data_IF_310822449847
#
_entry.id   IF_310822449847
#
_cell.length_a   1.000
_cell.length_b   1.000
_cell.length_c   1.000
_cell.angle_alpha   90.00
_cell.angle_beta   90.00
_cell.angle_gamma   90.00
#
_symmetry.space_group_name_H-M   'P 1'
#
loop_
_entity.id
_entity.type
_entity.pdbx_description
1 polymer ?
#
# COMPACT_ATOMS: atom_id res chain seq x y z
N UNK A 1 40.49 -55.59 -32.38
CA UNK A 1 39.67 -56.49 -33.69
C UNK A 1 38.83 -57.46 -32.76
N UNK A 2 37.62 -57.56 -33.00
CA UNK A 2 37.09 -58.85 -32.29
C UNK A 2 37.01 -59.95 -33.60
N UNK A 3 36.89 -61.28 -32.94
CA UNK A 3 37.19 -62.39 -34.14
C UNK A 3 36.30 -62.71 -35.27
N UNK A 4 35.51 -62.92 -36.14
CA UNK A 4 34.64 -62.37 -36.78
C UNK A 4 34.30 -64.03 -37.04
N UNK A 5 34.83 -65.04 -36.34
CA UNK A 5 33.70 -66.17 -36.00
C UNK A 5 33.80 -66.33 -34.37
N UNK A 6 33.90 -65.84 -33.72
CA UNK A 6 33.37 -66.08 -32.30
C UNK A 6 32.83 -64.71 -31.79
N UNK A 7 32.92 -63.79 -32.59
CA UNK A 7 32.60 -62.30 -31.93
C UNK A 7 33.00 -61.85 -30.73
N UNK A 8 34.11 -62.34 -30.37
CA UNK A 8 34.75 -61.99 -28.68
C UNK A 8 35.50 -61.39 -28.88
N UNK A 9 35.70 -60.11 -28.11
CA UNK A 9 37.26 -59.00 -28.25
C UNK A 9 38.64 -60.28 -27.50
N UNK A 10 39.37 -60.02 -28.39
CA UNK A 10 40.34 -60.95 -28.46
C UNK A 10 41.12 -60.45 -26.95
N UNK A 11 41.34 -61.89 -25.60
CA UNK A 11 41.72 -61.08 -24.75
C UNK A 11 43.45 -62.74 -24.62
N UNK A 12 43.88 -62.19 -24.31
CA UNK A 12 44.78 -63.61 -24.90
C UNK A 12 45.14 -64.00 -23.67
N UNK A 13 44.63 -64.17 -22.27
CA UNK A 13 45.24 -64.87 -21.06
C UNK A 13 43.85 -65.42 -20.57
N UNK A 14 42.73 -65.48 -20.82
CA UNK A 14 41.61 -65.57 -19.84
C UNK A 14 40.60 -66.63 -20.74
N UNK A 15 41.02 -67.42 -21.44
CA UNK A 15 39.79 -67.75 -22.33
C UNK A 15 39.99 -69.31 -22.48
N UNK A 16 39.04 -70.28 -21.71
CA UNK A 16 39.34 -71.85 -21.19
C UNK A 16 39.27 -72.56 -22.45
N UNK A 17 38.53 -72.29 -23.80
CA UNK A 17 38.52 -72.75 -24.95
C UNK A 17 38.13 -71.58 -26.42
N UNK A 18 39.49 -71.58 -26.80
CA UNK A 18 39.60 -70.96 -28.23
C UNK A 18 38.50 -71.64 -29.40
N UNK A 19 38.53 -70.54 -30.42
CA UNK A 19 38.13 -71.04 -31.61
C UNK A 19 39.18 -71.26 -32.63
N UNK A 20 38.73 -71.99 -33.98
CA UNK A 20 39.88 -72.50 -34.76
C UNK A 20 40.84 -70.92 -35.07
N UNK A 21 40.47 -70.01 -35.46
CA UNK A 21 40.93 -68.56 -35.50
C UNK A 21 41.45 -68.10 -34.46
N UNK A 22 41.06 -68.05 -33.27
CA UNK A 22 41.60 -67.64 -32.05
C UNK A 22 43.12 -68.78 -31.46
N UNK A 23 42.40 -69.64 -31.86
CA UNK A 23 43.70 -70.75 -31.68
C UNK A 23 45.22 -70.45 -32.05
N UNK A 24 44.52 -70.31 -33.71
CA UNK A 24 45.38 -69.92 -34.67
C UNK A 24 46.67 -68.67 -34.22
N UNK A 25 45.58 -67.47 -33.63
CA UNK A 25 45.88 -66.28 -33.37
C UNK A 25 46.90 -66.06 -32.51
N UNK A 26 46.66 -66.79 -30.61
CA UNK A 26 47.38 -67.14 -30.01
C UNK A 26 48.43 -67.33 -30.02
N UNK A 27 48.72 -68.72 -31.05
CA UNK A 27 50.09 -69.24 -31.36
C UNK A 27 51.06 -68.68 -32.20
N UNK A 28 50.25 -67.72 -33.21
CA UNK A 28 51.24 -66.85 -34.06
C UNK A 28 52.45 -66.29 -33.82
N UNK A 29 52.21 -65.40 -32.62
CA UNK A 29 53.37 -64.82 -31.60
C UNK A 29 54.47 -65.73 -30.92
N UNK A 30 53.72 -66.39 -30.95
CA UNK A 30 55.18 -67.77 -30.39
C UNK A 30 55.45 -68.35 -31.92
N UNK A 31 54.64 -68.67 -32.49
CA UNK A 31 55.36 -69.33 -34.24
C UNK A 31 56.50 -68.18 -34.26
N UNK A 32 55.94 -66.75 -34.34
CA UNK A 32 56.69 -65.47 -34.95
C UNK A 32 58.31 -65.90 -34.41
N UNK A 33 57.98 -65.72 -32.38
CA UNK A 33 59.26 -65.91 -31.87
C UNK A 33 60.17 -67.82 -32.39
N UNK A 34 59.22 -68.84 -32.44
CA UNK A 34 60.16 -69.75 -32.42
C UNK A 34 60.96 -69.57 -34.19
N UNK A 35 60.78 -68.52 -35.21
CA UNK A 35 61.05 -68.78 -36.45
C UNK A 35 62.43 -67.52 -36.03
N UNK A 36 61.89 -66.58 -35.53
CA UNK A 36 62.69 -65.61 -35.22
C UNK A 36 64.30 -66.41 -34.31
N UNK A 37 64.01 -67.39 -33.18
CA UNK A 37 64.97 -67.84 -32.56
C UNK A 37 66.23 -69.17 -33.75
N UNK A 38 64.89 -69.76 -34.68
CA UNK A 38 65.70 -70.47 -35.69
C UNK A 38 66.37 -70.07 -36.74
N UNK A 39 66.34 -68.62 -36.91
CA UNK A 39 66.85 -67.11 -37.55
C UNK A 39 67.98 -67.67 -36.72
N UNK A 40 68.11 -67.00 -35.79
CA UNK A 40 69.08 -66.51 -34.58
C UNK A 40 69.98 -67.79 -34.52
N UNK A 41 69.39 -69.29 -34.44
CA UNK A 41 70.15 -70.71 -34.39
C UNK A 41 71.08 -70.55 -35.56
N UNK A 42 70.47 -70.54 -36.64
CA UNK A 42 70.95 -70.41 -38.13
C UNK A 42 72.21 -69.65 -38.55
N UNK A 43 72.01 -68.36 -37.84
CA UNK A 43 72.73 -67.24 -38.07
C UNK A 43 74.18 -67.80 -36.90
N UNK A 44 73.81 -68.20 -35.61
CA UNK A 44 74.80 -68.25 -34.70
C UNK A 44 75.51 -69.56 -35.29
N UNK A 45 75.37 -70.37 -35.90
CA UNK A 45 75.23 -72.02 -36.55
C UNK A 45 76.38 -71.61 -37.96
N UNK A 46 75.96 -70.38 -38.50
CA UNK A 46 76.82 -70.15 -39.52
C UNK A 46 77.82 -68.44 -38.79
N UNK A 47 77.78 -68.37 -37.84
CA UNK A 47 79.16 -67.88 -36.91
C UNK A 47 80.23 -68.87 -36.48
N UNK A 48 79.52 -69.81 -35.89
CA UNK A 48 80.41 -70.50 -35.32
C UNK A 48 81.15 -71.79 -36.41
N UNK A 49 80.44 -71.63 -37.31
CA UNK A 49 80.97 -72.28 -38.84
C UNK A 49 82.30 -71.57 -39.07
N UNK A 50 81.97 -70.20 -39.11
CA UNK A 50 83.06 -68.61 -39.56
C UNK A 50 84.56 -69.26 -38.28
N UNK A 51 83.67 -69.48 -37.28
CA UNK A 51 85.00 -69.21 -36.03
C UNK A 51 86.02 -70.44 -35.92
N UNK A 52 85.31 -71.80 -36.71
CA UNK A 52 85.64 -72.94 -36.59
C UNK A 52 86.57 -73.12 -38.01
N UNK A 53 86.48 -72.55 -39.24
CA UNK A 53 87.33 -72.22 -40.15
C UNK A 53 87.92 -71.14 -40.46
N UNK A 54 88.16 -70.01 -39.34
CA UNK A 54 89.55 -69.80 -38.89
C UNK A 54 90.33 -69.66 -38.52
N UNK A 55 91.25 -70.31 -38.92
CA UNK A 55 92.83 -70.87 -37.88
C UNK A 55 92.98 -69.68 -37.44
N UNK A 56 93.39 -70.88 -35.77
CA UNK A 56 94.01 -69.55 -34.75
C UNK A 56 94.65 -68.74 -35.29
N UNK A 57 94.10 -67.50 -34.93
CA UNK A 57 95.23 -66.32 -34.57
C UNK A 57 94.66 -65.44 -33.57
N UNK A 58 95.46 -65.91 -32.33
CA UNK A 58 95.69 -65.35 -30.97
C UNK A 58 95.25 -63.70 -31.35
N UNK A 59 94.44 -63.16 -30.54
CA UNK A 59 94.17 -61.76 -30.76
C UNK A 59 95.25 -60.73 -30.57
N UNK A 60 95.68 -59.87 -31.79
CA UNK A 60 97.00 -59.01 -31.69
C UNK A 60 96.31 -58.20 -30.71
N UNK A 61 97.42 -57.63 -29.87
CA UNK A 61 96.98 -56.95 -28.61
C UNK A 61 95.63 -55.89 -29.19
N UNK A 62 95.96 -54.97 -30.07
CA UNK A 62 94.68 -53.88 -30.50
C UNK A 62 93.21 -54.53 -29.86
N UNK A 63 92.71 -55.46 -30.74
CA UNK A 63 91.99 -56.32 -30.74
C UNK A 63 91.20 -56.43 -28.86
N UNK A 64 92.18 -56.87 -28.10
CA UNK A 64 91.91 -56.99 -26.75
C UNK A 64 91.85 -55.68 -25.97
N UNK A 65 93.00 -54.46 -26.46
CA UNK A 65 92.53 -53.63 -26.22
C UNK A 65 91.40 -52.39 -26.09
N UNK A 66 90.89 -52.82 -27.37
CA UNK A 66 89.30 -52.61 -28.15
C UNK A 66 88.39 -52.93 -27.14
N UNK A 67 88.23 -54.41 -26.72
CA UNK A 67 87.39 -55.19 -26.37
C UNK A 67 87.80 -54.51 -24.51
N UNK A 68 88.55 -54.42 -24.41
CA UNK A 68 88.71 -53.85 -22.44
C UNK A 68 88.46 -51.97 -22.96
N UNK A 69 88.47 -51.30 -24.21
CA UNK A 69 87.60 -50.09 -23.54
C UNK A 69 86.29 -50.22 -24.10
N UNK A 70 85.91 -51.04 -24.73
CA UNK A 70 84.56 -51.22 -24.53
C UNK A 70 83.58 -51.57 -23.35
N UNK A 71 84.30 -52.37 -22.66
CA UNK A 71 83.68 -53.16 -21.75
C UNK A 71 84.36 -52.06 -20.47
N UNK A 72 84.96 -51.40 -20.40
CA UNK A 72 84.80 -50.28 -19.65
C UNK A 72 84.32 -49.02 -19.78
N UNK A 73 83.78 -48.46 -21.43
CA UNK A 73 82.56 -47.73 -21.45
C UNK A 73 81.13 -48.69 -21.76
N UNK A 74 81.04 -50.18 -21.29
CA UNK A 74 80.00 -50.47 -21.10
C UNK A 74 79.78 -50.73 -19.62
N UNK A 75 80.85 -50.65 -18.78
CA UNK A 75 80.82 -50.23 -17.37
C UNK A 75 80.47 -48.84 -16.44
N UNK A 76 81.13 -47.82 -17.17
CA UNK A 76 80.72 -46.30 -16.86
C UNK A 76 79.35 -46.37 -17.48
N UNK A 77 78.91 -46.76 -18.43
CA UNK A 77 77.40 -46.93 -19.17
C UNK A 77 76.15 -47.49 -17.87
N UNK A 78 76.34 -48.56 -17.78
CA UNK A 78 75.51 -48.93 -16.38
C UNK A 78 76.19 -48.36 -15.28
N UNK A 79 77.29 -47.69 -15.00
CA UNK A 79 77.63 -47.09 -13.84
C UNK A 79 76.74 -45.71 -13.53
N UNK A 80 76.89 -45.01 -14.95
CA UNK A 80 75.82 -43.57 -14.89
C UNK A 80 73.60 -43.93 -14.93
N UNK A 81 73.78 -45.37 -15.49
CA UNK A 81 72.33 -45.76 -15.47
C UNK A 81 71.74 -45.91 -14.03
N UNK A 82 72.72 -46.65 -13.66
CA UNK A 82 72.54 -46.86 -11.93
C UNK A 82 72.13 -45.67 -11.00
N UNK A 83 73.54 -44.54 -11.38
CA UNK A 83 73.33 -43.61 -10.54
C UNK A 83 72.18 -42.83 -10.96
N UNK A 84 71.57 -42.27 -12.22
CA UNK A 84 70.73 -42.25 -12.51
C UNK A 84 69.18 -42.48 -12.20
N UNK A 85 69.06 -44.26 -12.01
CA UNK A 85 68.16 -44.95 -11.35
C UNK A 85 67.62 -44.54 -10.12
N UNK A 86 69.27 -44.30 -8.95
CA UNK A 86 69.03 -44.16 -7.84
C UNK A 86 68.71 -42.28 -7.51
N UNK A 87 69.05 -41.88 -8.37
CA UNK A 87 68.43 -39.90 -8.45
C UNK A 87 67.08 -40.41 -8.38
N UNK A 88 66.51 -41.07 -9.48
CA UNK A 88 65.25 -41.34 -9.96
C UNK A 88 64.48 -41.76 -8.63
N UNK A 89 64.46 -42.56 -7.72
CA UNK A 89 64.40 -43.47 -6.74
C UNK A 89 64.46 -42.44 -5.93
N UNK A 90 65.22 -41.74 -5.39
CA UNK A 90 65.14 -40.15 -4.44
C UNK A 90 64.69 -39.21 -4.93
N UNK A 91 63.97 -38.50 -6.04
CA UNK A 91 62.99 -37.76 -6.40
C UNK A 91 61.74 -38.62 -6.72
N UNK A 92 61.70 -39.35 -6.60
CA UNK A 92 60.51 -40.19 -6.19
C UNK A 92 59.65 -40.46 -4.75
N UNK A 93 60.82 -40.84 -3.74
CA UNK A 93 60.91 -40.90 -1.98
C UNK A 93 60.28 -39.03 -1.99
N UNK A 94 61.79 -37.79 -2.38
CA UNK A 94 60.94 -36.60 -1.97
C UNK A 94 59.61 -36.13 -3.01
N UNK A 95 59.21 -36.24 -3.60
CA UNK A 95 57.75 -36.55 -4.70
C UNK A 95 56.76 -36.93 -3.72
N UNK A 96 56.77 -38.35 -3.22
CA UNK A 96 56.06 -38.68 -2.44
C UNK A 96 56.08 -38.12 -0.79
N UNK A 97 56.74 -37.69 -0.32
CA UNK A 97 56.62 -36.83 0.92
C UNK A 97 56.30 -35.97 0.93
N UNK A 98 56.60 -34.95 -0.53
CA UNK A 98 55.92 -33.76 -0.51
C UNK A 98 53.69 -33.86 -0.92
N UNK A 99 54.11 -34.79 -1.27
CA UNK A 99 52.74 -35.35 -1.93
C UNK A 99 51.89 -35.65 -0.41
N UNK A 100 52.77 -36.18 0.57
CA UNK A 100 52.06 -36.63 1.73
C UNK A 100 51.56 -35.71 2.96
N UNK A 101 52.82 -34.89 2.66
CA UNK A 101 53.00 -33.34 3.33
C UNK A 101 52.27 -32.57 3.55
N UNK A 102 51.42 -32.28 2.20
CA UNK A 102 50.34 -31.55 1.54
C UNK A 102 49.04 -32.33 1.82
N UNK A 103 48.92 -33.33 1.86
CA UNK A 103 47.48 -33.92 2.25
C UNK A 103 47.81 -34.05 3.53
N UNK A 104 48.44 -33.85 4.63
CA UNK A 104 48.74 -33.77 5.88
C UNK A 104 48.12 -31.95 6.29
N UNK A 105 48.85 -31.41 5.25
CA UNK A 105 48.55 -30.02 5.49
C UNK A 105 46.87 -29.50 5.04
N UNK A 106 46.73 -30.41 4.36
CA UNK A 106 44.79 -30.21 3.63
C UNK A 106 43.87 -30.51 4.20
N UNK A 107 44.66 -31.94 5.15
CA UNK A 107 43.55 -32.67 6.37
C UNK A 107 43.56 -31.66 7.10
N UNK A 108 44.93 -31.13 7.97
CA UNK A 108 44.50 -30.26 8.97
C UNK A 108 43.81 -28.54 8.69
N UNK A 109 43.83 -28.30 7.78
CA UNK A 109 43.08 -26.86 7.29
C UNK A 109 41.35 -27.36 7.09
N UNK A 110 41.06 -28.65 6.65
CA UNK A 110 39.65 -28.65 6.44
C UNK A 110 39.39 -28.92 8.07
N UNK A 111 40.01 -29.63 9.12
CA UNK A 111 39.60 -30.15 10.45
C UNK A 111 39.53 -28.81 10.75
N UNK A 112 40.19 -27.46 11.03
CA UNK A 112 40.18 -26.23 11.38
C UNK A 112 39.15 -25.22 10.54
N UNK A 113 38.39 -25.62 9.64
CA UNK A 113 37.04 -25.19 9.17
C UNK A 113 36.52 -25.88 9.45
N UNK A 114 36.42 -27.46 9.35
CA UNK A 114 34.98 -28.14 10.30
C UNK A 114 35.11 -27.48 11.66
N UNK A 115 35.80 -27.09 12.37
CA UNK A 115 35.47 -26.81 13.96
C UNK A 115 35.39 -25.42 13.84
N UNK A 116 36.10 -24.23 13.12
CA UNK A 116 35.35 -23.26 13.04
C UNK A 116 33.75 -23.00 12.64
N UNK A 117 33.43 -23.81 11.50
CA UNK A 117 32.19 -23.87 11.05
C UNK A 117 31.06 -24.16 11.72
N UNK A 118 31.26 -25.74 12.92
CA UNK A 118 30.70 -25.70 13.61
C UNK A 118 29.85 -24.96 14.81
N UNK A 119 28.22 -25.17 14.44
CA UNK A 119 27.09 -24.45 15.01
C UNK A 119 27.22 -23.24 14.82
N UNK A 120 27.81 -23.00 13.47
CA UNK A 120 27.67 -21.59 12.96
C UNK A 120 25.72 -21.55 12.66
N UNK A 121 25.40 -22.50 12.03
CA UNK A 121 24.29 -22.40 11.89
C UNK A 121 23.06 -22.62 12.80
N UNK A 122 23.44 -23.57 13.84
CA UNK A 122 22.69 -23.63 15.25
C UNK A 122 22.24 -21.95 15.85
N UNK A 123 23.42 -21.26 16.21
CA UNK A 123 23.75 -19.91 16.41
C UNK A 123 22.89 -18.91 15.72
N UNK A 124 23.16 -18.72 14.27
CA UNK A 124 22.37 -17.93 13.46
C UNK A 124 20.92 -18.23 13.38
N UNK A 125 20.60 -19.58 13.51
CA UNK A 125 19.32 -20.21 14.06
C UNK A 125 18.98 -19.81 15.17
N UNK A 126 19.35 -20.08 16.23
CA UNK A 126 19.08 -19.20 17.23
C UNK A 126 18.60 -17.52 17.29
N UNK A 127 19.72 -17.34 16.88
CA UNK A 127 19.77 -15.69 16.92
C UNK A 127 18.24 -14.64 16.16
N UNK A 128 18.16 -15.52 14.71
CA UNK A 128 17.27 -15.47 13.96
C UNK A 128 15.84 -15.56 14.83
N UNK A 129 15.58 -16.91 15.75
CA UNK A 129 14.49 -17.03 16.26
C UNK A 129 13.92 -16.00 17.24
N UNK A 130 15.31 -15.75 18.22
CA UNK A 130 15.28 -14.16 18.77
C UNK A 130 14.73 -13.06 18.72
N UNK A 131 15.07 -12.67 17.48
CA UNK A 131 15.00 -11.88 16.68
C UNK A 131 13.01 -11.80 16.48
N UNK A 132 13.00 -13.32 16.05
CA UNK A 132 11.37 -13.12 15.41
C UNK A 132 10.34 -12.80 16.18
N UNK A 133 11.04 -13.32 18.32
CA UNK A 133 10.30 -13.36 18.71
C UNK A 133 9.55 -12.14 19.46
N UNK A 134 11.17 -11.43 19.19
CA UNK A 134 10.91 -9.98 19.97
C UNK A 134 10.06 -8.65 18.88
N UNK A 135 10.13 -9.46 17.59
CA UNK A 135 9.60 -8.59 16.44
C UNK A 135 8.09 -8.77 16.91
N UNK A 136 7.70 -10.04 16.98
CA UNK A 136 5.89 -10.51 17.65
C UNK A 136 5.97 -9.83 18.68
N UNK A 137 6.81 -10.14 19.78
CA UNK A 137 6.04 -9.15 21.19
C UNK A 137 6.31 -7.82 21.04
N UNK A 138 6.87 -7.08 20.40
CA UNK A 138 6.56 -5.57 19.68
C UNK A 138 5.92 -5.16 18.79
N UNK A 139 5.54 -6.25 17.77
CA UNK A 139 4.28 -5.93 17.31
C UNK A 139 3.20 -5.73 18.40
N UNK A 140 2.66 -6.75 18.90
CA UNK A 140 1.91 -7.32 20.18
C UNK A 140 1.35 -6.15 21.24
N UNK A 141 2.62 -5.81 21.67
CA UNK A 141 2.46 -4.68 22.39
C UNK A 141 2.06 -3.35 21.74
N UNK A 142 2.60 -2.78 20.75
CA UNK A 142 2.42 -2.29 19.75
C UNK A 142 0.50 -1.62 19.18
N UNK A 143 0.34 -3.25 18.76
CA UNK A 143 -1.36 -3.22 18.39
C UNK A 143 -2.01 -2.86 19.61
N UNK A 144 -1.58 -3.52 20.70
CA UNK A 144 -2.38 -3.37 22.39
C UNK A 144 -2.47 -2.07 22.64
N UNK A 145 -1.24 -1.42 22.71
CA UNK A 145 -1.04 0.61 22.58
C UNK A 145 -2.07 0.82 21.84
N UNK A 146 -2.28 0.95 20.33
CA UNK A 146 -2.92 1.12 19.69
C UNK A 146 -4.14 1.57 19.94
N UNK A 147 -4.92 0.01 20.18
CA UNK A 147 -5.92 -0.75 20.62
C UNK A 147 -7.13 0.51 21.94
N UNK A 148 -5.55 0.27 22.46
CA UNK A 148 -5.75 0.99 24.11
C UNK A 148 -6.14 2.77 23.80
N UNK A 149 -5.23 3.27 22.64
CA UNK A 149 -5.64 4.60 22.76
C UNK A 149 -7.17 4.94 21.75
N UNK A 150 -7.01 3.92 20.94
CA UNK A 150 -8.51 4.02 20.24
C UNK A 150 -9.86 4.22 21.05
N UNK A 151 -9.62 3.38 22.05
CA UNK A 151 -10.82 3.14 23.25
C UNK A 151 -10.66 4.66 24.06
N UNK A 152 -9.38 5.03 24.57
CA UNK A 152 -9.64 6.40 25.57
C UNK A 152 -9.92 7.22 24.44
N UNK A 153 -9.91 7.56 22.73
CA UNK A 153 -10.18 8.83 22.11
C UNK A 153 -11.55 8.88 22.07
N UNK A 154 -12.65 7.18 21.53
CA UNK A 154 -13.61 7.04 21.83
C UNK A 154 -14.67 7.40 23.01
N UNK A 155 -13.92 7.20 24.08
CA UNK A 155 -14.46 7.53 25.13
C UNK A 155 -14.97 8.92 25.92
N UNK A 156 -13.30 9.56 25.50
CA UNK A 156 -13.33 11.09 25.64
C UNK A 156 -14.39 12.04 24.66
N UNK A 157 -14.68 11.36 23.51
CA UNK A 157 -15.79 12.21 22.91
C UNK A 157 -17.18 11.70 23.00
N UNK A 158 -17.65 10.31 23.35
CA UNK A 158 -18.58 10.13 23.73
C UNK A 158 -19.17 10.77 25.14
N UNK A 159 -17.56 11.30 26.38
CA UNK A 159 -17.82 11.98 27.56
C UNK A 159 -17.90 13.48 27.04
N UNK A 160 -17.20 13.86 26.05
CA UNK A 160 -17.48 15.29 25.68
C UNK A 160 -18.22 15.72 25.20
N UNK A 161 -19.43 14.56 24.28
CA UNK A 161 -20.60 14.49 23.34
C UNK A 161 -21.91 14.78 24.87
N UNK A 162 -21.57 13.82 25.93
CA UNK A 162 -22.60 13.85 26.97
C UNK A 162 -22.73 15.41 27.74
N UNK A 163 -21.05 15.72 27.75
CA UNK A 163 -21.46 16.90 28.91
C UNK A 163 -21.77 18.00 28.23
N UNK A 164 -21.84 18.47 27.21
CA UNK A 164 -21.82 19.47 25.76
C UNK A 164 -23.73 19.24 25.78
N UNK A 165 -24.17 18.10 26.28
CA UNK A 165 -26.08 17.80 26.07
C UNK A 165 -26.17 17.94 24.55
N UNK A 166 -25.25 16.43 24.02
CA UNK A 166 -26.04 16.19 22.51
C UNK A 166 -26.35 15.09 23.12
N UNK A 167 -27.94 15.31 22.49
CA UNK A 167 -29.12 14.24 22.76
C UNK A 167 -30.23 14.35 21.45
N UNK A 168 -30.68 13.46 21.55
CA UNK A 168 -31.93 12.94 20.71
C UNK A 168 -33.20 13.11 21.49
N UNK A 169 -34.16 13.77 20.63
CA UNK A 169 -35.78 13.85 21.13
C UNK A 169 -36.13 13.73 20.39
N UNK A 170 -37.47 13.03 20.39
CA UNK A 170 -38.29 11.91 19.69
C UNK A 170 -39.35 13.10 19.81
N UNK A 171 -39.77 13.58 18.34
CA UNK A 171 -41.23 14.55 18.14
C UNK A 171 -42.01 13.72 17.51
N UNK A 172 -43.18 14.09 18.14
CA UNK A 172 -44.73 13.66 17.63
C UNK A 172 -44.66 12.43 17.19
N UNK A 173 -43.95 12.18 16.22
CA UNK A 173 -44.58 10.39 15.25
C UNK A 173 -43.28 9.92 15.30
N UNK A 174 -43.68 8.40 15.78
CA UNK A 174 -42.28 7.52 16.17
C UNK A 174 -41.49 7.16 14.92
N UNK A 175 -39.77 7.71 15.13
CA UNK A 175 -38.78 7.94 14.88
C UNK A 175 -38.62 8.78 14.00
N UNK A 176 -39.31 10.05 14.30
CA UNK A 176 -38.94 11.15 14.17
C UNK A 176 -37.89 11.51 14.87
N UNK A 177 -37.23 12.28 14.89
CA UNK A 177 -35.65 12.54 16.16
C UNK A 177 -35.17 14.09 15.55
N UNK A 178 -35.72 15.05 16.68
CA UNK A 178 -34.90 16.46 16.57
C UNK A 178 -33.79 16.52 17.41
N UNK A 179 -32.52 16.76 17.35
CA UNK A 179 -31.07 16.43 18.12
C UNK A 179 -30.83 17.92 18.35
N UNK A 180 -30.48 18.17 19.25
CA UNK A 180 -30.40 18.96 20.71
C UNK A 180 -28.98 19.20 21.22
N UNK A 181 -28.03 20.30 21.45
CA UNK A 181 -26.83 20.77 22.08
C UNK A 181 -26.97 21.40 22.68
N UNK A 182 -26.88 20.77 24.20
CA UNK A 182 -27.02 21.80 25.39
C UNK A 182 -28.22 22.60 25.17
N UNK A 183 -29.21 21.86 25.53
CA UNK A 183 -30.71 22.50 25.18
C UNK A 183 -30.97 23.31 23.73
N UNK A 184 -30.43 23.45 23.19
CA UNK A 184 -30.44 24.41 22.00
C UNK A 184 -30.65 23.24 20.72
N UNK A 185 -31.51 23.27 20.00
CA UNK A 185 -31.27 22.43 18.68
C UNK A 185 -30.51 22.82 17.70
N UNK A 186 -30.14 21.56 17.22
CA UNK A 186 -29.35 21.66 15.61
C UNK A 186 -29.63 22.28 14.43
N UNK A 187 -29.77 23.07 14.20
CA UNK A 187 -30.27 23.79 13.17
C UNK A 187 -29.69 22.06 11.59
N UNK A 188 -31.15 22.46 10.89
CA UNK A 188 -31.26 22.12 9.98
C UNK A 188 -31.02 22.82 8.85
N UNK A 189 -30.30 22.17 7.70
CA UNK A 189 -30.24 23.13 6.98
C UNK A 189 -31.11 23.55 6.01
N UNK A 190 -32.12 22.76 5.78
CA UNK A 190 -32.90 23.39 4.75
C UNK A 190 -33.88 23.99 5.46
N UNK A 191 -34.59 23.38 6.78
CA UNK A 191 -35.67 24.22 7.55
C UNK A 191 -35.17 25.72 7.94
N UNK A 192 -33.33 26.23 7.99
CA UNK A 192 -32.83 26.73 8.82
C UNK A 192 -33.49 28.60 8.11
N UNK A 193 -34.26 28.62 7.06
CA UNK A 193 -34.60 30.08 6.92
C UNK A 193 -36.23 30.34 7.71
N UNK A 194 -36.61 29.20 8.65
CA UNK A 194 -37.64 29.79 9.39
C UNK A 194 -37.09 29.49 11.65
N UNK A 195 -35.47 29.90 11.24
CA UNK A 195 -34.85 29.65 12.28
C UNK A 195 -34.80 31.02 12.57
N UNK A 196 -34.57 31.78 14.29
CA UNK A 196 -34.15 32.92 14.35
C UNK A 196 -32.38 32.94 14.28
N UNK A 197 -32.37 34.12 13.49
CA UNK A 197 -30.71 34.46 13.54
C UNK A 197 -29.49 34.41 14.31
N UNK A 198 -30.71 34.58 15.82
CA UNK A 198 -29.59 34.00 17.27
C UNK A 198 -29.52 32.45 17.02
N UNK A 199 -30.58 31.81 16.67
CA UNK A 199 -30.47 30.21 17.46
C UNK A 199 -29.27 29.77 16.03
N UNK A 200 -29.72 30.16 15.08
CA UNK A 200 -29.01 29.58 14.12
C UNK A 200 -27.39 29.87 14.35
N UNK A 201 -26.78 30.67 14.82
CA UNK A 201 -25.53 31.53 15.17
C UNK A 201 -25.00 30.68 16.43
N UNK A 202 -25.74 30.49 17.46
CA UNK A 202 -25.44 29.92 18.54
C UNK A 202 -25.48 28.20 17.99
N UNK A 203 -26.45 27.54 17.62
CA UNK A 203 -26.64 26.18 16.85
C UNK A 203 -24.65 25.90 16.20
N UNK A 204 -24.71 26.65 15.45
CA UNK A 204 -23.69 26.81 14.52
C UNK A 204 -22.26 26.62 15.64
N UNK A 205 -21.62 27.88 15.95
CA UNK A 205 -21.12 27.70 17.25
C UNK A 205 -20.93 26.35 18.58
N UNK A 206 -21.93 25.93 18.84
CA UNK A 206 -21.32 25.02 19.86
C UNK A 206 -21.29 23.50 18.80
N UNK A 207 -21.88 23.60 17.46
CA UNK A 207 -21.66 22.37 16.65
C UNK A 207 -20.08 22.50 16.55
N UNK A 208 -19.82 23.76 16.05
CA UNK A 208 -17.88 24.17 15.73
C UNK A 208 -17.20 23.73 16.89
N UNK A 209 -17.76 24.01 18.29
CA UNK A 209 -17.06 23.73 19.24
C UNK A 209 -16.97 22.01 19.68
N UNK A 210 -17.95 21.33 19.52
CA UNK A 210 -17.69 19.99 19.68
C UNK A 210 -17.08 19.14 18.83
N UNK A 211 -17.02 19.25 17.54
CA UNK A 211 -16.64 18.95 16.31
C UNK A 211 -15.05 19.04 16.39
N UNK A 212 -14.51 20.37 16.98
CA UNK A 212 -13.41 20.84 17.05
C UNK A 212 -12.39 20.33 18.31
N UNK A 213 -13.26 20.08 19.37
CA UNK A 213 -12.46 19.01 20.63
C UNK A 213 -12.95 17.88 19.94
N UNK A 214 -14.10 17.33 19.31
CA UNK A 214 -13.86 15.57 18.96
C UNK A 214 -12.92 15.06 17.58
N UNK A 215 -12.53 16.30 17.15
CA UNK A 215 -11.48 16.19 15.74
C UNK A 215 -10.37 16.29 16.66
N UNK A 216 -9.69 17.12 17.91
CA UNK A 216 -8.66 16.90 18.91
C UNK A 216 -8.41 15.50 19.41
N UNK A 217 -9.59 15.07 19.99
CA UNK A 217 -9.49 13.64 20.51
C UNK A 217 -8.97 12.55 19.59
N UNK A 218 -9.60 12.82 18.69
CA UNK A 218 -9.79 11.94 17.35
C UNK A 218 -8.18 11.81 16.34
N UNK A 219 -7.54 12.93 16.87
CA UNK A 219 -6.25 13.48 16.57
C UNK A 219 -6.34 13.55 14.65
N UNK A 220 -7.80 14.04 14.40
CA UNK A 220 -7.96 14.02 12.86
C UNK A 220 -8.27 15.37 12.17
N UNK A 221 -7.62 15.64 11.19
CA UNK A 221 -7.76 16.70 10.60
C UNK A 221 -8.33 17.20 9.61
N UNK A 222 -9.44 18.07 9.90
CA UNK A 222 -11.03 18.12 9.32
C UNK A 222 -10.38 18.83 7.51
N UNK A 223 -11.04 18.45 6.77
CA UNK A 223 -10.53 18.96 5.13
C UNK A 223 -10.97 20.42 5.52
N UNK A 224 -12.09 21.55 5.66
CA UNK A 224 -12.06 22.88 6.11
C UNK A 224 -12.09 23.01 7.16
N UNK A 225 -11.08 23.76 7.62
CA UNK A 225 -9.81 24.52 8.95
C UNK A 225 -11.39 25.37 9.55
N UNK A 226 -11.36 24.57 10.74
CA UNK A 226 -12.71 25.51 11.67
C UNK A 226 -11.94 26.34 12.47
N UNK A 227 -12.08 27.93 12.79
CA UNK A 227 -11.70 29.32 13.35
C UNK A 227 -12.50 29.19 14.63
N UNK A 228 -12.02 28.42 16.11
CA UNK A 228 -12.87 29.44 17.55
C UNK A 228 -12.92 30.59 17.27
N UNK A 229 -14.23 30.60 18.30
CA UNK A 229 -13.20 32.69 18.76
C UNK A 229 -12.20 32.82 19.47
N UNK A 230 -11.93 33.51 19.27
CA UNK A 230 -10.43 33.90 19.62
C UNK A 230 -10.19 35.67 20.04
N UNK A 231 -9.30 36.31 20.93
CA UNK A 231 -9.30 37.88 20.89
C UNK A 231 -9.59 38.74 19.83
N UNK A 232 -9.32 38.48 18.46
CA UNK A 232 -9.08 39.10 17.37
C UNK A 232 -10.38 38.91 16.70
N UNK A 233 -10.77 38.02 17.01
CA UNK A 233 -12.85 37.71 16.37
C UNK A 233 -13.74 36.51 17.49
N UNK A 234 -13.97 37.22 17.54
CA UNK A 234 -15.56 36.54 18.43
C UNK A 234 -16.09 35.46 17.81
N UNK A 235 -16.25 35.86 17.03
CA UNK A 235 -17.47 34.34 16.05
C UNK A 235 -16.57 33.20 15.54
N UNK A 236 -17.09 31.83 15.46
CA UNK A 236 -16.85 30.93 14.76
C UNK A 236 -16.28 31.02 13.30
N UNK A 237 -15.43 30.68 12.36
CA UNK A 237 -15.43 30.44 10.93
C UNK A 237 -14.89 29.49 10.46
N UNK A 238 -14.87 29.20 8.79
CA UNK A 238 -14.46 28.53 8.16
C UNK A 238 -13.75 28.77 7.38
N UNK A 239 -12.78 27.67 6.61
CA UNK A 239 -11.74 27.89 5.39
C UNK A 239 -12.58 27.16 4.59
N UNK A 240 -12.65 27.48 3.13
CA UNK A 240 -12.58 26.72 2.11
C UNK A 240 -11.69 25.63 1.94
N UNK A 241 -12.26 24.69 1.07
CA UNK A 241 -11.10 23.41 1.21
C UNK A 241 -9.51 23.92 0.95
N UNK A 242 -9.26 24.45 -0.42
CA UNK A 242 -8.07 24.92 -0.92
C UNK A 242 -7.62 25.58 -0.16
N UNK A 243 -8.27 27.24 0.87
CA UNK A 243 -7.31 27.84 1.93
C UNK A 243 -7.80 27.27 2.72
N UNK A 244 -7.42 26.28 3.54
CA UNK A 244 -7.47 25.41 4.43
C UNK A 244 -6.21 25.07 4.67
N UNK A 245 -5.83 25.94 6.19
CA UNK A 245 -4.21 25.28 6.59
C UNK A 245 -3.13 25.80 5.51
N UNK A 246 -3.27 26.76 4.83
CA UNK A 246 -2.13 27.43 4.45
C UNK A 246 -1.67 28.38 5.15
N UNK A 247 -0.31 28.39 4.97
CA UNK A 247 0.51 29.54 6.05
C UNK A 247 0.38 30.98 4.88
N UNK A 248 -0.37 31.95 5.86
CA UNK A 248 -0.67 33.02 5.37
C UNK A 248 -1.44 33.56 5.97
N UNK A 249 -1.27 34.78 6.95
CA UNK A 249 -2.54 35.94 7.53
C UNK A 249 -3.83 35.63 6.83
N UNK A 250 -4.73 35.38 7.92
CA UNK A 250 -6.35 34.78 7.77
C UNK A 250 -6.82 36.70 7.16
N UNK A 251 -7.86 36.78 6.57
CA UNK A 251 -8.45 38.43 6.64
C UNK A 251 -10.05 38.09 6.89
N UNK A 252 -10.03 38.41 8.33
CA UNK A 252 -11.28 37.79 9.14
C UNK A 252 -12.73 38.92 8.44
N UNK A 253 -13.84 38.10 8.39
CA UNK A 253 -14.98 39.30 8.06
C UNK A 253 -15.09 40.69 8.61
N UNK A 254 -15.06 40.45 9.58
CA UNK A 254 -14.98 41.80 10.40
C UNK A 254 -13.73 43.22 10.46
N UNK A 255 -12.53 42.54 10.10
CA UNK A 255 -11.42 42.82 10.11
C UNK A 255 -11.24 44.38 8.94
N UNK A 256 -12.23 44.67 7.75
CA UNK A 256 -12.45 45.28 6.65
C UNK A 256 -13.30 47.11 7.01
N UNK A 257 -12.50 47.08 8.66
CA UNK A 257 -12.67 47.98 8.76
C UNK A 257 -11.56 49.19 9.41
N UNK A 258 -10.19 48.90 9.08
CA UNK A 258 -9.22 50.02 9.50
C UNK A 258 -8.32 49.36 8.45
N UNK A 259 -8.11 48.59 7.54
CA UNK A 259 -6.94 48.67 6.80
C UNK A 259 -6.91 49.94 5.86
N UNK A 260 -6.04 50.92 6.28
CA UNK A 260 -5.33 51.79 5.43
C UNK A 260 -4.20 51.20 4.46
N UNK A 261 -4.65 51.61 2.93
CA UNK A 261 -3.77 50.84 2.09
C UNK A 261 -2.17 50.94 1.70
N UNK A 262 -1.22 51.09 2.68
CA UNK A 262 -0.19 51.77 2.98
C UNK A 262 0.99 50.35 2.97
N UNK A 263 0.90 49.90 1.70
CA UNK A 263 2.03 48.64 1.21
C UNK A 263 2.30 49.01 -0.57
N UNK A 264 3.08 50.21 -0.24
CA UNK A 264 3.84 50.15 -1.85
C UNK A 264 4.68 49.24 -1.57
N UNK A 265 4.62 47.90 -2.51
CA UNK A 265 5.70 47.32 -2.78
C UNK A 265 4.74 46.07 -3.83
N UNK A 266 5.16 46.33 -5.31
CA UNK A 266 4.30 45.60 -6.32
C UNK A 266 4.93 44.61 -5.98
N UNK A 267 4.42 43.47 -5.50
CA UNK A 267 4.22 41.99 -5.87
C UNK A 267 3.02 41.29 -6.37
N UNK A 268 2.84 40.49 -7.37
CA UNK A 268 1.76 40.04 -8.30
C UNK A 268 1.25 38.58 -7.39
N UNK A 269 1.54 38.70 -5.73
CA UNK A 269 1.44 37.37 -5.38
C UNK A 269 -0.09 37.86 -4.16
N UNK A 270 0.05 39.12 -3.72
CA UNK A 270 -1.55 39.43 -3.05
C UNK A 270 -2.49 39.26 -3.37
N UNK A 271 -3.32 38.25 -4.40
CA UNK A 271 -4.03 37.15 -4.99
C UNK A 271 -4.54 36.46 -4.12
N UNK A 272 -4.09 35.34 -3.00
CA UNK A 272 -4.52 34.08 -2.61
C UNK A 272 -4.77 34.59 -1.07
N UNK A 273 -5.01 35.47 -0.35
CA UNK A 273 -5.42 35.55 0.98
C UNK A 273 -6.67 34.72 0.90
N UNK A 274 -6.17 33.89 1.88
CA UNK A 274 -8.25 32.71 2.07
C UNK A 274 -8.84 33.35 3.53
N UNK A 275 -10.14 33.86 2.48
CA UNK A 275 -10.76 34.78 3.28
C UNK A 275 -12.00 33.29 4.02
N UNK A 276 -11.46 33.44 5.49
CA UNK A 276 -12.80 32.40 5.81
C UNK A 276 -14.03 32.68 6.04
N UNK A 277 -15.40 32.09 5.32
CA UNK A 277 -16.73 31.62 5.47
C UNK A 277 -17.16 32.51 6.94
N UNK A 278 -17.83 33.19 7.41
CA UNK A 278 -18.58 33.29 8.93
C UNK A 278 -19.55 32.08 8.38
N UNK A 279 -19.49 31.55 10.13
CA UNK A 279 -20.53 30.67 10.70
C UNK A 279 -21.50 30.91 11.85
N UNK A 280 -22.09 32.70 11.80
CA UNK A 280 -23.11 33.23 12.19
C UNK A 280 -23.91 33.97 10.98
N UNK A 281 -25.15 34.40 11.30
CA UNK A 281 -25.92 35.78 10.78
C UNK A 281 -26.47 36.29 11.68
N UNK A 282 -27.08 37.84 11.74
CA UNK A 282 -27.17 38.40 12.38
C UNK A 282 -28.38 39.01 11.87
N UNK A 283 -29.38 38.82 10.70
CA UNK A 283 -30.30 38.84 10.44
C UNK A 283 -30.73 38.07 9.51
N UNK A 284 -32.58 37.28 9.19
CA UNK A 284 -32.84 36.63 8.50
C UNK A 284 -32.31 36.11 7.02
N UNK A 285 -31.80 35.10 6.65
CA UNK A 285 -31.49 34.56 5.77
C UNK A 285 -32.09 35.36 4.33
N UNK A 286 -33.79 35.75 4.70
CA UNK A 286 -34.26 35.80 3.43
C UNK A 286 -34.06 37.95 3.50
N UNK A 287 -33.91 38.40 4.33
CA UNK A 287 -33.26 39.69 3.97
C UNK A 287 -31.96 39.81 3.96
N UNK A 288 -30.82 38.82 4.31
CA UNK A 288 -29.66 38.93 4.13
C UNK A 288 -29.17 38.92 2.84
N UNK A 289 -29.61 37.83 1.96
CA UNK A 289 -29.99 37.54 0.27
C UNK A 289 -30.10 38.82 -0.33
N UNK A 290 -31.00 39.81 0.05
CA UNK A 290 -31.86 41.04 -0.67
C UNK A 290 -30.40 42.18 -0.56
N UNK A 291 -30.51 42.16 1.16
CA UNK A 291 -29.12 43.55 1.46
C UNK A 291 -27.86 42.71 1.11
N UNK A 292 -27.38 42.10 1.37
CA UNK A 292 -25.54 41.38 1.31
C UNK A 292 -25.72 40.30 0.80
N UNK A 293 -26.06 39.84 -0.66
CA UNK A 293 -25.70 38.78 -1.44
C UNK A 293 -24.77 37.82 -1.51
N UNK A 294 -23.48 38.64 -0.95
CA UNK A 294 -21.96 38.02 -0.92
C UNK A 294 -21.77 37.45 0.67
N UNK A 295 -22.67 38.32 1.60
CA UNK A 295 -22.36 37.65 2.80
C UNK A 295 -23.25 36.33 2.84
N UNK A 296 -24.65 36.63 2.33
CA UNK A 296 -25.34 35.30 1.79
C UNK A 296 -24.87 34.11 1.75
N UNK A 297 -23.87 34.11 0.28
CA UNK A 297 -23.62 33.07 -0.15
C UNK A 297 -22.03 32.68 0.71
N UNK A 298 -21.50 33.87 0.91
CA UNK A 298 -20.11 33.27 2.11
C UNK A 298 -20.90 32.06 3.32
N UNK A 299 -21.75 32.53 4.23
CA UNK A 299 -22.32 31.93 5.36
C UNK A 299 -22.74 30.46 4.52
N UNK A 300 -23.67 30.56 3.62
CA UNK A 300 -24.15 29.01 2.87
C UNK A 300 -23.07 28.38 2.28
N UNK A 301 -22.20 28.98 2.02
CA UNK A 301 -20.93 27.58 1.80
C UNK A 301 -20.21 27.24 3.16
N UNK A 302 -20.09 28.94 4.16
CA UNK A 302 -19.77 28.29 5.74
C UNK A 302 -20.60 26.66 5.90
N UNK A 303 -21.52 27.13 6.11
CA UNK A 303 -22.49 26.01 6.60
C UNK A 303 -22.39 24.73 5.72
N UNK A 304 -22.27 24.46 4.82
CA UNK A 304 -21.95 23.44 4.11
C UNK A 304 -20.87 23.09 4.55
N UNK A 305 -20.13 23.14 4.60
CA UNK A 305 -18.64 23.26 4.58
C UNK A 305 -18.70 22.36 5.80
N UNK A 306 -19.32 23.20 7.17
CA UNK A 306 -19.18 22.13 8.32
C UNK A 306 -19.89 21.23 8.03
N UNK A 307 -21.13 20.92 7.68
CA UNK A 307 -21.73 19.85 7.20
C UNK A 307 -21.08 18.72 6.75
N UNK A 308 -19.82 19.46 5.41
CA UNK A 308 -19.30 17.98 4.83
C UNK A 308 -17.98 17.64 5.66
N UNK A 309 -17.32 18.91 6.91
CA UNK A 309 -16.38 17.97 7.68
C UNK A 309 -17.12 17.24 8.73
N UNK A 310 -18.54 17.35 8.81
CA UNK A 310 -18.68 16.42 9.80
C UNK A 310 -18.96 14.79 9.33
N UNK A 311 -19.76 15.09 7.59
CA UNK A 311 -19.63 13.80 7.26
C UNK A 311 -18.50 13.51 6.61
N UNK A 312 -17.25 13.74 6.80
CA UNK A 312 -16.37 13.41 6.37
C UNK A 312 -15.57 12.77 7.75
N UNK A 313 -15.63 13.70 9.08
CA UNK A 313 -15.33 13.17 10.29
C UNK A 313 -15.97 11.55 10.30
N UNK A 314 -17.44 11.61 10.24
CA UNK A 314 -17.64 10.15 10.23
C UNK A 314 -17.33 9.25 9.30
N UNK A 315 -16.94 9.58 8.30
CA UNK A 315 -16.20 9.01 7.60
C UNK A 315 -14.78 7.89 7.61
N UNK A 316 -14.16 9.01 8.40
CA UNK A 316 -12.72 8.19 8.83
C UNK A 316 -13.02 7.43 9.95
N UNK A 317 -14.06 7.34 10.56
CA UNK A 317 -14.35 6.69 11.67
C UNK A 317 -15.05 5.48 11.31
N UNK A 318 -15.43 5.22 10.47
CA UNK A 318 -16.33 4.25 9.94
C UNK A 318 -17.69 4.22 10.49
N UNK A 319 -18.42 5.62 10.49
CA UNK A 319 -19.98 5.80 10.96
C UNK A 319 -20.58 6.63 9.60
N UNK A 320 -21.55 5.30 9.27
CA UNK A 320 -22.51 5.42 8.29
C UNK A 320 -23.19 6.90 8.11
N UNK A 321 -23.19 7.64 6.98
CA UNK A 321 -23.66 8.83 6.93
C UNK A 321 -24.86 8.81 6.34
N UNK A 322 -25.18 7.60 5.78
CA UNK A 322 -26.32 7.06 5.27
C UNK A 322 -26.12 7.39 3.38
N UNK A 323 -26.75 7.71 2.44
CA UNK A 323 -27.21 7.76 0.78
C UNK A 323 -25.65 8.65 1.06
N UNK A 324 -24.25 8.24 0.49
CA UNK A 324 -23.06 9.23 0.24
C UNK A 324 -23.96 10.26 -0.87
N UNK A 325 -24.52 9.91 -1.62
CA UNK A 325 -24.60 11.05 -3.00
C UNK A 325 -25.55 11.70 -2.02
N UNK A 326 -26.53 11.30 -1.18
CA UNK A 326 -27.35 12.13 -1.04
C UNK A 326 -27.45 13.62 -0.03
N UNK A 327 -27.80 14.66 -0.66
CA UNK A 327 -27.76 15.92 0.12
C UNK A 327 -28.15 15.96 1.50
N UNK A 328 -29.16 15.29 1.75
CA UNK A 328 -30.23 15.59 3.07
C UNK A 328 -29.30 14.66 4.07
N UNK A 329 -29.14 13.49 3.46
CA UNK A 329 -27.88 12.65 4.59
C UNK A 329 -26.99 13.39 4.85
N UNK A 330 -26.08 14.11 4.44
CA UNK A 330 -24.85 14.52 4.48
C UNK A 330 -25.46 15.91 5.45
N UNK A 331 -26.31 16.88 5.14
CA UNK A 331 -26.80 18.05 5.87
C UNK A 331 -27.32 17.78 7.03
N UNK A 332 -27.68 16.58 7.44
CA UNK A 332 -28.49 16.19 8.22
C UNK A 332 -27.22 16.26 9.76
N UNK A 333 -26.49 17.21 10.01
CA UNK A 333 -25.82 17.51 10.86
C UNK A 333 -25.46 16.70 12.81
N UNK A 334 -26.89 17.08 13.01
CA UNK A 334 -27.27 16.61 14.24
C UNK A 334 -27.68 15.03 14.39
N UNK A 335 -27.92 14.26 12.87
CA UNK A 335 -27.86 12.70 13.45
C UNK A 335 -26.12 12.29 13.03
N UNK A 336 -25.61 12.93 12.50
CA UNK A 336 -24.61 12.87 11.68
C UNK A 336 -23.68 12.81 13.10
N UNK A 337 -23.34 13.88 13.96
CA UNK A 337 -22.92 13.91 15.17
C UNK A 337 -22.89 12.88 16.30
N UNK A 338 -24.89 12.73 16.58
CA UNK A 338 -24.79 11.43 17.66
C UNK A 338 -24.56 10.32 17.20
N UNK A 339 -24.64 10.00 15.55
CA UNK A 339 -24.08 8.77 15.38
C UNK A 339 -22.72 8.76 15.30
N UNK A 340 -21.97 9.74 15.46
CA UNK A 340 -20.36 9.94 15.57
C UNK A 340 -20.33 9.54 16.54
N UNK A 341 -20.84 10.27 17.93
CA UNK A 341 -20.07 10.96 19.32
C UNK A 341 -21.14 9.52 19.93
N UNK A 342 -22.46 9.41 20.38
CA UNK A 342 -23.16 8.34 20.84
C UNK A 342 -23.28 7.22 20.45
N UNK A 343 -23.89 7.17 19.45
CA UNK A 343 -24.73 5.93 18.42
C UNK A 343 -23.61 4.77 18.31
N UNK A 344 -22.77 5.01 18.79
CA UNK A 344 -21.40 4.46 18.36
C UNK A 344 -21.27 2.72 18.69
N UNK A 345 -22.58 1.93 19.34
CA UNK A 345 -22.74 1.07 19.88
C UNK A 345 -23.64 0.16 19.15
N UNK A 346 -24.67 0.47 18.34
CA UNK A 346 -25.20 0.00 17.81
C UNK A 346 -24.19 -0.69 16.21
N UNK A 347 -23.95 -1.60 16.35
CA UNK A 347 -23.35 -2.61 15.05
C UNK A 347 -23.01 -2.21 13.61
N UNK A 348 -21.98 -1.53 12.94
CA UNK A 348 -21.88 -2.05 11.49
C UNK A 348 -22.84 -2.33 10.98
N UNK A 349 -23.15 -2.31 9.66
CA UNK A 349 -23.10 -3.39 9.00
C UNK A 349 -22.87 -5.01 8.76
N UNK A 350 -22.02 -5.44 9.02
CA UNK A 350 -21.01 -6.20 9.08
C UNK A 350 -21.00 -7.01 10.60
N UNK A 351 -21.83 -6.15 11.58
CA UNK A 351 -21.52 -7.04 13.16
C UNK A 351 -20.15 -7.05 13.67
N UNK A 352 -19.51 -5.81 13.17
CA UNK A 352 -18.04 -5.43 13.38
C UNK A 352 -18.14 -4.11 14.24
N UNK A 353 -16.83 -3.95 15.39
CA UNK A 353 -17.35 -3.13 16.11
C UNK A 353 -17.05 -1.61 15.95
N UNK A 354 -17.47 -0.60 15.73
CA UNK A 354 -17.42 0.92 15.57
C UNK A 354 -15.72 1.28 15.47
N UNK A 355 -15.12 1.27 14.02
CA UNK A 355 -13.56 1.77 14.67
C UNK A 355 -12.99 3.64 15.51
N UNK A 356 -14.02 3.83 15.89
CA UNK A 356 -13.97 5.19 16.43
C UNK A 356 -12.60 5.44 17.09
N UNK A 357 -11.72 6.49 16.61
CA UNK A 357 -10.65 6.58 17.81
C UNK A 357 -9.51 5.88 16.13
N UNK A 358 -9.26 4.70 16.11
CA UNK A 358 -8.60 3.69 15.49
C UNK A 358 -7.78 4.77 14.38
N UNK A 359 -8.31 5.20 13.11
CA UNK A 359 -7.51 5.85 12.70
C UNK A 359 -7.12 7.61 12.71
N UNK A 360 -5.75 8.00 12.61
CA UNK A 360 -5.77 9.25 12.96
C UNK A 360 -4.63 9.55 12.05
N UNK A 361 -4.26 11.31 11.96
CA UNK A 361 -3.32 11.61 11.31
C UNK A 361 -1.88 12.14 12.28
N UNK A 362 -2.21 11.90 14.01
CA UNK A 362 -1.55 11.86 14.76
C UNK A 362 -0.82 10.14 15.72
N UNK A 363 -0.76 9.32 14.94
CA UNK A 363 -0.39 8.19 15.08
C UNK A 363 -0.12 7.54 14.00
N UNK A 364 1.55 6.69 14.38
CA UNK A 364 1.98 5.93 13.25
C UNK A 364 1.42 4.52 13.22
N UNK A 365 0.74 3.66 13.96
CA UNK A 365 0.44 2.34 13.77
C UNK A 365 -1.27 2.66 12.60
N UNK A 366 -2.00 3.39 13.03
CA UNK A 366 -3.42 3.67 11.71
C UNK A 366 -3.18 5.01 11.38
N UNK A 367 -2.19 5.42 10.50
CA UNK A 367 -2.28 6.23 10.37
C UNK A 367 -2.79 7.12 9.06
N UNK A 368 -3.99 7.64 8.92
CA UNK A 368 -5.26 7.97 7.86
C UNK A 368 -4.41 8.31 6.90
N UNK A 369 -3.14 8.50 6.48
CA UNK A 369 -2.64 8.69 5.08
C UNK A 369 -1.41 7.89 5.08
N UNK A 370 -1.32 6.43 5.57
CA UNK A 370 -0.38 5.28 5.45
C UNK A 370 -1.83 4.72 4.01
N UNK A 371 -0.98 3.45 3.69
CA UNK A 371 -1.33 3.01 2.18
C UNK A 371 -3.22 2.23 2.48
N UNK A 372 -3.25 1.94 3.80
CA UNK A 372 -4.73 1.50 4.30
C UNK A 372 -5.51 2.93 4.62
N UNK A 373 -5.20 3.78 5.35
CA UNK A 373 -5.91 5.28 5.44
C UNK A 373 -6.51 5.47 4.21
N UNK A 374 -5.58 5.46 3.38
CA UNK A 374 -5.35 6.29 1.81
C UNK A 374 -6.45 4.98 1.03
N UNK A 375 -6.32 3.70 0.93
CA UNK A 375 -7.38 2.88 0.73
C UNK A 375 -9.11 3.19 1.01
N UNK A 376 -8.88 3.67 2.60
CA UNK A 376 -10.16 3.94 3.10
C UNK A 376 -10.50 5.13 2.89
N UNK A 377 -10.11 5.89 2.89
CA UNK A 377 -10.54 7.34 1.87
C UNK A 377 -10.90 7.37 0.73
N UNK A 378 -10.73 6.42 -0.14
CA UNK A 378 -11.42 6.22 -1.56
C UNK A 378 -12.71 6.36 -1.31
N UNK A 379 -13.02 5.13 -0.14
CA UNK A 379 -14.65 4.92 -0.31
C UNK A 379 -15.32 6.17 0.49
N UNK A 380 -14.69 6.91 0.56
CA UNK A 380 -15.77 8.62 1.27
C UNK A 380 -16.58 8.49 0.71
N UNK A 381 -16.29 8.99 -0.95
CA UNK A 381 -17.44 9.35 -2.06
C UNK A 381 -17.94 10.30 -1.39
N UNK A 382 -17.66 11.64 -0.69
CA UNK A 382 -18.36 12.65 -0.48
C UNK A 382 -18.57 13.90 -1.85
N UNK A 383 -19.73 14.13 -2.31
CA UNK A 383 -20.04 15.68 -3.16
C UNK A 383 -18.89 16.28 -2.99
N UNK A 384 -18.96 17.12 -4.23
CA UNK A 384 -18.18 18.80 -4.01
C UNK A 384 -18.74 19.46 -3.29
N UNK A 385 -17.86 20.16 -1.79
CA UNK A 385 -18.58 20.71 -1.34
C UNK A 385 -19.64 21.86 -1.89
N UNK A 386 -18.92 22.32 -3.26
CA UNK A 386 -19.56 23.78 -4.13
C UNK A 386 -20.87 23.29 -4.33
N UNK A 387 -21.10 21.93 -4.92
CA UNK A 387 -22.39 21.43 -5.41
C UNK A 387 -23.42 21.16 -4.34
N UNK A 388 -22.97 20.64 -3.21
CA UNK A 388 -24.06 20.77 -2.11
C UNK A 388 -24.28 22.59 -1.37
N UNK A 389 -22.95 23.44 -1.43
CA UNK A 389 -23.83 24.65 -1.40
C UNK A 389 -24.53 25.13 -2.54
N UNK A 390 -24.67 25.28 -3.71
CA UNK A 390 -25.74 25.33 -4.69
C UNK A 390 -26.59 24.79 -4.46
N UNK A 391 -26.92 23.68 -3.98
CA UNK A 391 -28.06 22.98 -3.70
C UNK A 391 -28.74 23.08 -2.59
N UNK A 392 -28.10 23.42 -1.69
CA UNK A 392 -28.46 24.11 -0.40
C UNK A 392 -29.56 26.01 -0.56
N UNK A 393 -28.62 26.52 -1.26
CA UNK A 393 -29.20 27.63 -2.21
C UNK A 393 -30.00 27.44 -3.35
N UNK A 394 -30.41 26.38 -3.60
CA UNK A 394 -31.73 26.28 -4.45
C UNK A 394 -32.84 25.82 -3.57
N UNK A 395 -32.26 25.00 -2.80
CA UNK A 395 -33.77 24.46 -2.04
C UNK A 395 -34.14 25.86 -0.69
N UNK A 396 -33.47 26.38 -0.42
CA UNK A 396 -33.65 27.42 0.04
C UNK A 396 -34.21 28.82 -0.42
N UNK A 397 -33.99 28.46 -2.09
CA UNK A 397 -35.16 29.35 -2.53
C UNK A 397 -36.12 28.73 -2.91
N UNK A 398 -36.65 27.85 -3.06
CA UNK A 398 -37.42 27.39 -3.63
C UNK A 398 -38.48 27.31 -2.17
N UNK A 399 -37.65 27.53 -0.67
CA UNK A 399 -38.97 27.36 0.18
C UNK A 399 -39.23 28.94 0.84
N UNK A 400 -38.45 29.78 0.23
CA UNK A 400 -39.02 31.40 0.48
C UNK A 400 -40.63 31.07 -0.03
N UNK A 401 -41.35 31.81 0.76
CA UNK A 401 -42.98 32.25 0.76
C UNK A 401 -43.14 33.02 -0.53
N UNK A 402 -43.23 31.77 -1.54
CA UNK A 402 -44.37 32.96 -2.69
C UNK A 402 -45.22 34.10 -1.73
N UNK A 403 -45.13 35.44 -2.25
CA UNK A 403 -46.13 36.53 -1.25
C UNK A 403 -47.16 35.84 -2.58
N UNK A 404 -48.09 35.53 -0.73
CA UNK A 404 -49.61 35.38 -1.32
C UNK A 404 -50.19 36.74 -1.38
N UNK A 405 -49.63 38.04 -2.18
CA UNK A 405 -50.26 39.00 -3.18
C UNK A 405 -50.28 38.69 -4.66
N UNK A 406 -51.96 37.56 -4.50
CA UNK A 406 -52.31 38.03 -5.61
C UNK A 406 -53.15 39.04 -6.38
N UNK A 407 -52.19 39.57 -7.39
CA UNK A 407 -52.98 41.03 -7.31
C UNK A 407 -54.31 40.63 -8.27
N UNK A 408 -55.44 41.56 -7.36
CA UNK A 408 -56.70 40.89 -7.93
C UNK A 408 -57.00 42.22 -9.02
N UNK A 409 -57.82 41.77 -9.66
CA UNK A 409 -57.94 42.52 -10.92
C UNK A 409 -59.22 43.66 -10.41
N UNK A 410 -58.36 44.82 -11.48
CA UNK A 410 -59.56 46.11 -10.93
C UNK A 410 -60.90 45.85 -10.76
N UNK A 411 -61.36 44.86 -11.22
CA UNK A 411 -62.82 44.29 -11.03
C UNK A 411 -63.45 43.86 -9.70
N UNK A 412 -62.40 43.35 -8.82
CA UNK A 412 -63.13 42.94 -7.42
C UNK A 412 -63.04 44.32 -6.62
N UNK A 413 -63.26 45.40 -7.24
CA UNK A 413 -63.47 46.14 -6.43
C UNK A 413 -64.57 47.45 -6.80
N UNK A 414 -65.36 46.50 -7.85
CA UNK A 414 -66.93 47.05 -8.46
C UNK A 414 -67.73 47.03 -7.89
N UNK A 415 -68.39 47.77 -6.95
CA UNK A 415 -69.20 47.70 -6.30
C UNK A 415 -70.72 48.13 -7.12
N UNK A 416 -71.27 46.57 -7.19
CA UNK A 416 -72.61 46.25 -7.93
C UNK A 416 -73.94 47.23 -7.57
N UNK A 417 -73.77 47.95 -8.55
CA UNK A 417 -75.14 48.70 -8.67
C UNK A 417 -75.94 48.14 -9.40
N UNK A 418 -77.13 47.20 -8.27
CA UNK A 418 -78.24 46.73 -8.64
C UNK A 418 -79.30 47.31 -9.39
N UNK A 419 -79.74 47.19 -10.39
CA UNK A 419 -81.05 47.41 -11.33
C UNK A 419 -82.01 45.98 -11.41
N UNK A 420 -83.35 46.91 -10.79
CA UNK A 420 -84.59 45.64 -10.69
C UNK A 420 -84.87 45.61 -12.30
N UNK A 421 -85.22 44.37 -12.36
CA UNK A 421 -86.49 43.39 -12.76
C UNK A 421 -86.19 42.86 -14.04
N UNK A 422 -87.35 41.99 -14.00
CA UNK A 422 -87.92 41.33 -15.44
C UNK A 422 -87.21 40.64 -16.38
N UNK A 423 -87.13 38.98 -16.50
CA UNK A 423 -87.26 38.06 -17.10
C UNK A 423 -88.61 37.70 -18.12
N UNK A 424 -88.71 37.44 -19.30
CA UNK A 424 -88.22 35.91 -19.56
C UNK A 424 -88.21 35.44 -20.80
N UNK A 425 -87.93 34.46 -21.18
CA UNK A 425 -87.57 33.10 -22.55
C UNK A 425 -86.89 33.43 -23.98
N UNK A 426 -86.45 32.65 -24.25
CA UNK A 426 -86.62 31.49 -24.30
C UNK A 426 -85.21 30.86 -25.46
N UNK A 427 -85.02 28.97 -25.53
CA UNK A 427 -84.54 28.49 -26.85
C UNK A 427 -83.38 28.77 -27.35
N UNK A 428 -82.00 28.01 -27.29
CA UNK A 428 -81.87 26.98 -28.39
C UNK A 428 -80.31 26.34 -28.24
N UNK A 429 -79.14 25.81 -27.93
CA UNK A 429 -78.45 24.97 -28.10
C UNK A 429 -78.75 23.95 -29.32
N UNK A 430 -77.31 23.66 -30.20
CA UNK A 430 -76.10 23.44 -29.54
C UNK A 430 -75.07 23.11 -30.28
N UNK A 431 -74.12 22.45 -30.04
CA UNK A 431 -72.60 22.09 -30.30
C UNK A 431 -72.06 22.58 -31.03
N UNK A 432 -70.05 22.45 -31.06
CA UNK A 432 -69.94 21.06 -30.58
C UNK A 432 -68.23 21.66 -30.78
N UNK A 433 -67.15 20.87 -30.26
CA UNK A 433 -65.69 20.72 -30.79
C UNK A 433 -64.69 20.95 -29.56
N UNK A 434 -64.81 20.03 -28.46
CA UNK A 434 -63.23 18.90 -28.45
C UNK A 434 -61.92 19.51 -27.68
N UNK A 435 -61.54 19.20 -27.25
CA UNK A 435 -61.10 17.81 -26.19
C UNK A 435 -59.74 18.17 -25.71
N UNK A 436 -59.78 17.25 -24.10
CA UNK A 436 -58.73 17.62 -23.52
C UNK A 436 -58.90 16.60 -21.99
N UNK A 437 -58.59 15.61 -22.38
CA UNK A 437 -58.57 14.61 -21.21
C UNK A 437 -57.79 14.68 -19.54
N UNK A 438 -57.89 14.87 -18.98
CA UNK A 438 -57.00 14.12 -17.33
C UNK A 438 -58.06 13.58 -16.65
N UNK A 439 -57.43 12.15 -16.62
CA UNK A 439 -58.13 11.47 -14.98
C UNK A 439 -57.16 11.32 -14.23
N UNK A 440 -57.58 11.95 -12.99
CA UNK A 440 -57.21 11.42 -11.95
C UNK A 440 -57.43 10.23 -11.25
N UNK A 441 -56.54 9.61 -10.75
CA UNK A 441 -55.82 8.61 -10.20
C UNK A 441 -55.66 8.61 -8.65
N UNK A 442 -56.62 8.32 -7.82
CA UNK A 442 -56.77 8.25 -6.37
C UNK A 442 -56.65 6.24 -6.53
N UNK A 443 -55.17 5.80 -6.00
CA UNK A 443 -55.44 5.45 -4.78
C UNK A 443 -54.11 4.54 -4.04
#
# INVERSE_FOLDING_TARGET
>A
MDCDICHRKHDAKRLPFLCTVDARNSLFEDRLKNVQLLIENEDLQKEIGTLLSEPSTTPTKGRKDSMQAQQRMAEDRTTQILAAADKFRDDIRAARAEIEARKAALSSRRSDFAAASDGLSDRRAKQQKEVEKSISMTNYRWSRSAEDMARTRSFLCMEAATLYGLDRVEKGSPGQYEYQLGGIPIIELIGMSSSSPEMTSTSLGHICHILMLTSHYLAIRLPAAITLPHRDYPRPTIFNLAGSYRKGDPVFPSQTGAATPNSTSGDAGSQYASRPRPLFIDKPLSQLIKEDPATYSYFIEGVTLLAYNIAWACSTQGVPVGDKGSFEDICNMGRNLYNLLINQQSAGTDGKPTHLGQFSHGTAYNFLSAAEGTEAAKNFKLPNPMKLADKLKKKLLSEAPTPDWEVLDDDAWKVEETPVGKMPEDKSSPRRGSSGWMKVKNR
#
